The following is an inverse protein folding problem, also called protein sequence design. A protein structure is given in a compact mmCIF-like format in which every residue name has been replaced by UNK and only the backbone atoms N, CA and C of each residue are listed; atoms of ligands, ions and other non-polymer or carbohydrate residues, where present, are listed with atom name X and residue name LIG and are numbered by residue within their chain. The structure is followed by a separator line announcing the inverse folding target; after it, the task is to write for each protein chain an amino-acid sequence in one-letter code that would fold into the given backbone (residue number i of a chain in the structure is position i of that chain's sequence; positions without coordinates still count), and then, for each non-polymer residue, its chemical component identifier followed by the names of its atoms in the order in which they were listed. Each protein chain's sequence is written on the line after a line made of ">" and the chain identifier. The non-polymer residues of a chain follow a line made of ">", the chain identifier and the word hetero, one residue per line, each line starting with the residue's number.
data_IF_763137102826
#
_entry.id   IF_763137102826
#
_cell.length_a   1.000
_cell.length_b   1.000
_cell.length_c   1.000
_cell.angle_alpha   90.00
_cell.angle_beta   90.00
_cell.angle_gamma   90.00
#
_symmetry.space_group_name_H-M   'P 1'
#
loop_
_entity.id
_entity.type
_entity.pdbx_description
1 polymer ?
#
# COMPACT_ATOMS: atom_id res chain seq x y z
N UNK A 1 5.20 -15.77 -2.55
CA UNK A 1 4.47 -14.70 -2.99
C UNK A 1 5.51 -13.12 -3.00
N UNK A 2 6.07 -12.70 -4.05
CA UNK A 2 6.76 -11.68 -4.07
C UNK A 2 5.94 -10.14 -4.15
N UNK A 3 6.24 -9.10 -3.00
CA UNK A 3 5.51 -8.39 -2.48
C UNK A 3 5.82 -7.47 -3.76
N UNK A 4 5.32 -7.01 -4.96
CA UNK A 4 5.99 -6.15 -5.88
C UNK A 4 4.86 -4.83 -5.54
N UNK A 5 4.41 -4.61 -4.80
CA UNK A 5 3.78 -3.37 -4.14
C UNK A 5 4.28 -2.60 -3.31
N UNK A 6 5.49 -3.17 -2.69
CA UNK A 6 6.84 -1.77 -2.39
C UNK A 6 7.50 -1.87 -2.89
N UNK A 7 8.01 -0.36 -3.78
CA UNK A 7 8.94 -0.43 -4.37
C UNK A 7 9.78 1.10 -4.07
N UNK A 8 11.31 0.71 -3.25
CA UNK A 8 11.52 1.73 -3.00
C UNK A 8 11.91 2.77 -3.63
N UNK A 9 11.78 4.13 -3.39
CA UNK A 9 12.21 5.25 -4.25
C UNK A 9 13.82 5.18 -4.96
N UNK A 10 13.74 5.38 -6.03
CA UNK A 10 15.93 5.20 -6.70
C UNK A 10 15.90 6.63 -6.24
N UNK A 11 14.60 7.61 -6.58
CA UNK A 11 15.18 9.19 -6.65
C UNK A 11 14.80 9.76 -4.72
N UNK A 12 14.43 9.63 -4.03
CA UNK A 12 13.75 10.15 -2.48
C UNK A 12 14.05 9.09 -1.35
N UNK A 13 14.98 9.31 -0.64
CA UNK A 13 14.67 8.76 0.57
C UNK A 13 13.22 8.80 1.25
N UNK A 14 12.30 7.17 0.94
CA UNK A 14 11.41 6.91 0.80
C UNK A 14 11.16 6.03 0.14
N UNK A 15 9.59 5.25 0.26
CA UNK A 15 9.22 4.13 -0.51
C UNK A 15 7.59 4.44 -1.25
N UNK A 16 7.01 3.56 -2.20
CA UNK A 16 6.38 3.71 -2.85
C UNK A 16 5.32 2.44 -2.89
N UNK A 17 4.07 2.80 -2.17
CA UNK A 17 3.12 1.25 -2.31
C UNK A 17 2.19 1.73 -3.80
N UNK A 18 1.93 0.34 -4.18
CA UNK A 18 1.08 0.39 -5.41
C UNK A 18 -0.16 -0.46 -4.92
N UNK A 19 -1.25 0.00 -5.20
CA UNK A 19 -2.48 -1.11 -5.55
C UNK A 19 -2.47 -2.01 -5.70
N UNK A 20 -2.35 -3.36 -5.77
CA UNK A 20 -2.90 -4.35 -6.46
C UNK A 20 -4.11 -4.50 -7.17
N UNK A 21 -4.86 -3.57 -7.28
CA UNK A 21 -6.09 -3.67 -7.87
C UNK A 21 -6.19 -2.33 -9.15
N UNK A 22 -5.85 -1.21 -8.63
CA UNK A 22 -6.05 -0.25 -9.46
C UNK A 22 -4.85 0.66 -9.68
N UNK A 23 -3.47 0.00 -9.25
CA UNK A 23 -2.66 0.39 -9.53
C UNK A 23 -2.05 1.82 -9.06
N UNK A 24 -3.00 2.73 -8.41
CA UNK A 24 -2.98 3.99 -7.72
C UNK A 24 -1.08 3.49 -6.64
N UNK A 25 -0.50 4.96 -6.59
CA UNK A 25 0.47 4.84 -5.85
C UNK A 25 0.57 6.35 -4.59
N UNK A 26 1.24 5.13 -3.30
CA UNK A 26 1.62 6.44 -2.30
C UNK A 26 2.95 6.64 -1.82
N UNK A 27 3.64 7.51 -2.36
CA UNK A 27 4.87 7.96 -1.68
C UNK A 27 4.90 8.13 -0.03
N UNK A 28 5.58 7.34 0.58
CA UNK A 28 5.92 7.35 1.97
C UNK A 28 7.09 7.65 2.25
N UNK A 29 7.77 9.09 2.36
CA UNK A 29 9.06 9.23 2.62
C UNK A 29 9.44 9.15 4.01
N UNK A 30 9.77 7.75 4.13
CA UNK A 30 10.06 7.62 5.31
C UNK A 30 11.20 6.45 4.92
N UNK A 31 12.88 6.46 5.98
CA UNK A 31 13.33 5.71 5.35
C UNK A 31 13.53 4.17 5.40
N UNK A 32 12.38 3.88 6.65
CA UNK A 32 12.19 2.40 7.05
C UNK A 32 11.39 1.85 6.28
N UNK A 33 11.21 0.38 5.81
CA UNK A 33 9.94 -0.23 5.68
C UNK A 33 9.19 -0.53 6.30
N UNK A 34 9.41 -1.00 7.75
CA UNK A 34 8.33 -0.94 8.35
C UNK A 34 7.28 0.22 9.02
N UNK A 35 8.03 1.16 9.07
CA UNK A 35 7.80 2.86 8.74
C UNK A 35 6.79 2.78 7.47
N UNK A 36 6.87 2.84 6.15
CA UNK A 36 6.40 2.92 5.42
C UNK A 36 4.87 1.89 5.80
N UNK A 37 5.06 0.60 6.05
CA UNK A 37 4.01 0.14 6.17
C UNK A 37 2.94 0.57 7.43
N UNK A 38 3.51 1.11 8.31
CA UNK A 38 2.99 1.78 9.34
C UNK A 38 2.02 3.47 8.65
N UNK A 39 2.83 4.21 8.29
CA UNK A 39 2.48 5.46 7.71
C UNK A 39 1.34 4.72 6.42
N UNK A 40 1.56 3.99 5.78
CA UNK A 40 0.34 3.42 4.75
C UNK A 40 -1.21 2.95 5.60
N UNK A 41 -1.00 2.12 6.63
CA UNK A 41 -1.73 1.96 7.58
C UNK A 41 -2.41 2.98 7.66
N UNK A 42 -1.74 3.77 8.54
CA UNK A 42 -2.49 5.25 9.26
C UNK A 42 -3.34 6.03 8.04
N UNK A 43 -2.79 6.03 6.31
CA UNK A 43 -3.50 6.47 5.73
C UNK A 43 -4.86 5.63 5.37
N UNK A 44 -5.30 4.21 5.58
CA UNK A 44 -6.44 3.54 5.35
C UNK A 44 -5.68 2.44 4.65
N UNK A 45 -4.82 2.18 3.83
CA UNK A 45 -3.86 0.77 3.50
C UNK A 45 -4.16 -0.08 3.94
N UNK A 46 -4.24 -1.29 2.78
CA UNK A 46 -3.91 -2.73 3.44
C UNK A 46 -2.81 -2.99 3.21
N UNK A 47 -2.25 -3.02 3.88
CA UNK A 47 -0.90 -3.72 3.57
C UNK A 47 -0.54 -5.20 4.02
N UNK A 48 -0.50 -6.50 3.68
CA UNK A 48 -0.34 -7.64 3.92
C UNK A 48 -0.26 -8.57 2.92
N UNK A 49 -0.97 -9.92 2.42
CA UNK A 49 -0.77 -10.42 1.52
C UNK A 49 -1.50 -9.75 0.03
N UNK A 50 -1.78 -9.04 -0.04
CA UNK A 50 -2.43 -7.72 -0.58
C UNK A 50 -1.97 -6.57 -0.56
N UNK A 51 -1.68 -5.32 -1.24
CA UNK A 51 -1.38 -3.96 -0.74
C UNK A 51 -3.08 -3.60 -1.49
N UNK A 52 -3.84 -2.70 -0.57
CA UNK A 52 -5.18 -2.58 -1.41
C UNK A 52 -4.99 -0.79 -0.90
N UNK A 53 -5.17 -0.06 -1.94
CA UNK A 53 -5.67 1.33 -1.41
C UNK A 53 -7.38 1.48 -0.83
N UNK A 54 -7.05 2.60 -0.26
CA UNK A 54 -8.67 2.79 0.74
C UNK A 54 -9.97 2.36 0.03
N UNK A 55 -9.96 2.86 -1.19
CA UNK A 55 -11.49 3.04 -1.92
C UNK A 55 -11.54 1.52 -2.32
N UNK A 56 -10.28 0.63 -3.02
CA UNK A 56 -10.34 -0.71 -3.45
C UNK A 56 -10.62 -1.60 -1.98
N UNK A 57 -10.35 -1.54 -0.81
CA UNK A 57 -10.16 -1.77 0.60
C UNK A 57 -11.62 -2.00 1.40
N UNK A 58 -12.05 -0.89 0.63
CA UNK A 58 -13.27 -0.63 0.84
C UNK A 58 -14.75 -1.30 -0.17
N UNK A 59 -14.15 -1.47 -1.16
CA UNK A 59 -14.84 -2.00 -2.44
C UNK A 59 -14.45 -3.72 -2.18
N UNK A 60 -13.56 -4.10 -1.81
CA UNK A 60 -13.29 -5.36 -1.72
C UNK A 60 -13.65 -5.97 -0.61
N UNK A 61 -14.28 -4.92 0.58
CA UNK A 61 -14.94 -5.38 2.29
C UNK A 61 -16.41 -5.97 1.70
N UNK A 62 -17.08 -4.61 1.11
CA UNK A 62 -18.57 -4.80 0.98
C UNK A 62 -18.66 -6.03 -0.38
N UNK A 63 -18.01 -6.20 -1.35
CA UNK A 63 -18.18 -7.51 -1.94
C UNK A 63 -18.11 -8.63 -1.15
N UNK A 64 -17.67 -8.68 -0.15
CA UNK A 64 -17.03 -10.44 0.47
C UNK A 64 -18.13 -10.34 1.63
N UNK A 65 -19.03 -9.19 2.30
CA UNK A 65 -20.39 -9.28 3.11
C UNK A 65 -21.67 -9.30 2.11
N UNK A 66 -21.91 -9.20 0.91
CA UNK A 66 -22.80 -8.94 0.12
C UNK A 66 -22.85 -10.48 -0.52
#
# INVERSE_FOLDING_TARGET
>A
MTVHALVRSTGRRGWTLRCDLCEHTFAAAVDGRPQAVAFARTNGWIVGERTLCPMCAVTDTARRTA
#
